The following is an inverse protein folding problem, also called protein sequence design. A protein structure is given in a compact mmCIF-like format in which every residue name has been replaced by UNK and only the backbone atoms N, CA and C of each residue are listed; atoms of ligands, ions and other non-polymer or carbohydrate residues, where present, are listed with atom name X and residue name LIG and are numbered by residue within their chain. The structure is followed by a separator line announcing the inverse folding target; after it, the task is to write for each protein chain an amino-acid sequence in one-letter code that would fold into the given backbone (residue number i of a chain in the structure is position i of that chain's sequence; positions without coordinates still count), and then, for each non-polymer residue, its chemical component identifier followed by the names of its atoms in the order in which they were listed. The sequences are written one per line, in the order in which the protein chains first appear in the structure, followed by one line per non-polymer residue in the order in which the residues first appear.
data_IF_062295555579
#
_entry.id   IF_062295555579
#
_cell.length_a   1.000
_cell.length_b   1.000
_cell.length_c   1.000
_cell.angle_alpha   90.00
_cell.angle_beta   90.00
_cell.angle_gamma   90.00
#
_symmetry.space_group_name_H-M   'P 1'
#
loop_
_entity.id
_entity.type
_entity.pdbx_description
1 polymer ?
#
# COMPACT_ATOMS: atom_id res chain seq x y z
N UNK A 1 -5.13 27.07 2.02
CA UNK A 1 -6.09 28.29 2.37
C UNK A 1 -7.09 27.47 3.17
N UNK A 2 -8.34 28.05 4.06
CA UNK A 2 -9.18 27.03 4.90
C UNK A 2 -10.55 27.50 3.47
N UNK A 3 -10.67 26.59 2.52
CA UNK A 3 -12.24 26.25 2.12
C UNK A 3 -13.52 27.03 2.42
N UNK A 4 -13.25 26.15 3.98
CA UNK A 4 -14.39 26.37 5.12
C UNK A 4 -15.07 27.66 5.24
N UNK A 5 -13.81 28.14 5.56
CA UNK A 5 -13.69 29.71 6.05
C UNK A 5 -14.39 30.85 4.74
N UNK A 6 -13.64 30.53 3.35
CA UNK A 6 -14.07 30.97 2.30
C UNK A 6 -15.44 30.89 1.89
N UNK A 7 -15.64 29.51 1.91
CA UNK A 7 -17.18 29.15 1.76
C UNK A 7 -18.15 30.42 2.55
N UNK A 8 -18.00 30.39 3.71
CA UNK A 8 -18.41 31.43 4.82
C UNK A 8 -18.35 32.79 4.23
N UNK A 9 -17.59 33.41 3.73
CA UNK A 9 -17.39 34.41 3.62
C UNK A 9 -17.84 34.87 2.41
N UNK A 10 -17.93 34.47 1.66
CA UNK A 10 -18.47 34.21 -0.11
C UNK A 10 -20.31 34.25 0.31
N UNK A 11 -20.59 33.16 1.11
CA UNK A 11 -21.99 33.17 1.67
C UNK A 11 -22.48 34.38 1.90
N UNK A 12 -21.70 35.23 2.67
CA UNK A 12 -21.89 36.55 3.83
C UNK A 12 -21.78 37.17 2.32
N UNK A 13 -21.07 37.43 1.54
CA UNK A 13 -21.51 38.61 -0.12
C UNK A 13 -21.81 38.38 -0.22
N UNK A 14 -22.87 36.92 -0.52
CA UNK A 14 -24.19 36.98 -1.27
C UNK A 14 -25.00 37.72 -0.68
N UNK A 15 -25.38 37.21 0.16
CA UNK A 15 -26.47 37.51 1.34
C UNK A 15 -26.47 39.36 1.45
N UNK A 16 -25.08 39.70 0.98
CA UNK A 16 -24.84 41.42 1.12
C UNK A 16 -25.52 41.71 -0.32
N UNK A 17 -25.19 40.77 -1.18
CA UNK A 17 -25.97 41.68 -2.69
C UNK A 17 -26.72 41.15 -2.89
N UNK A 18 -28.05 40.45 -2.43
CA UNK A 18 -29.21 40.31 -2.38
C UNK A 18 -29.69 41.15 -1.30
N UNK A 19 -29.32 41.63 -0.05
CA UNK A 19 -29.77 42.94 0.53
C UNK A 19 -30.10 44.31 0.06
N UNK A 20 -28.57 43.88 -0.84
CA UNK A 20 -28.26 45.72 -2.23
C UNK A 20 -29.12 45.85 -3.08
N UNK A 21 -29.27 44.21 -3.96
CA UNK A 21 -29.80 44.66 -5.10
C UNK A 21 -28.65 44.45 -6.07
N UNK A 22 -27.94 44.15 -5.74
CA UNK A 22 -26.56 43.85 -6.49
C UNK A 22 -26.52 42.49 -7.31
N UNK A 23 -28.00 42.11 -8.01
CA UNK A 23 -28.09 40.97 -8.97
C UNK A 23 -27.01 40.47 -9.84
N UNK A 24 -26.13 41.55 -10.06
CA UNK A 24 -25.10 41.31 -11.45
C UNK A 24 -24.16 40.86 -10.72
N UNK A 25 -23.62 40.55 -9.85
CA UNK A 25 -22.53 39.74 -9.00
C UNK A 25 -22.67 38.89 -8.54
N UNK A 26 -23.93 38.42 -8.12
CA UNK A 26 -24.65 37.53 -7.70
C UNK A 26 -24.13 36.13 -8.24
N UNK A 27 -24.42 35.53 -9.55
CA UNK A 27 -23.82 34.83 -10.45
C UNK A 27 -22.02 34.47 -10.50
N UNK A 28 -21.19 35.38 -10.18
CA UNK A 28 -20.00 35.51 -10.00
C UNK A 28 -19.30 33.97 -8.58
N UNK A 29 -20.27 34.99 -7.24
CA UNK A 29 -20.09 34.75 -5.98
C UNK A 29 -20.55 33.25 -5.40
N UNK A 30 -21.67 33.35 -6.88
CA UNK A 30 -22.40 31.66 -6.74
C UNK A 30 -21.51 30.90 -7.43
N UNK A 31 -20.33 31.33 -8.67
CA UNK A 31 -19.13 30.12 -9.20
C UNK A 31 -18.19 30.06 -8.47
N UNK A 32 -17.55 31.24 -7.63
CA UNK A 32 -17.14 31.02 -6.96
C UNK A 32 -17.23 29.96 -5.26
N UNK A 33 -18.25 29.92 -4.40
CA UNK A 33 -19.08 29.40 -3.56
C UNK A 33 -18.30 27.91 -4.39
N UNK A 34 -19.25 27.69 -5.82
CA UNK A 34 -19.10 26.27 -6.23
C UNK A 34 -17.60 25.36 -6.54
N UNK A 35 -16.60 26.55 -6.98
CA UNK A 35 -15.24 25.83 -6.66
C UNK A 35 -14.85 25.67 -4.89
N UNK A 36 -15.10 26.27 -4.32
CA UNK A 36 -14.88 26.03 -2.80
C UNK A 36 -15.19 24.57 -2.70
N UNK A 37 -16.72 24.41 -2.39
CA UNK A 37 -16.93 23.25 -2.42
C UNK A 37 -16.48 22.11 -2.88
N UNK A 38 -16.15 22.53 -4.38
CA UNK A 38 -15.21 21.32 -5.09
C UNK A 38 -14.07 21.04 -4.61
N UNK A 39 -13.24 22.03 -4.19
CA UNK A 39 -12.01 21.99 -3.42
C UNK A 39 -12.05 21.22 -1.72
N UNK A 40 -12.46 21.10 -1.58
CA UNK A 40 -13.25 20.32 -0.13
C UNK A 40 -13.53 18.98 -0.17
N UNK A 41 -14.63 18.97 -1.63
CA UNK A 41 -14.71 17.68 -1.80
C UNK A 41 -13.81 16.59 -2.09
N UNK A 42 -12.75 16.99 -3.01
CA UNK A 42 -11.51 16.68 -3.86
C UNK A 42 -10.80 16.35 -2.11
N UNK A 43 -10.57 17.21 -1.22
CA UNK A 43 -9.81 17.02 0.12
C UNK A 43 -10.53 15.99 0.65
N UNK A 44 -11.31 15.48 0.90
CA UNK A 44 -12.23 15.10 1.45
C UNK A 44 -12.07 13.57 0.98
N UNK A 45 -11.96 13.46 -0.64
CA UNK A 45 -11.71 12.03 -1.44
C UNK A 45 -10.59 11.38 -1.14
N UNK A 46 -9.59 12.64 -0.68
CA UNK A 46 -7.99 12.27 -1.23
C UNK A 46 -7.87 11.76 0.36
N UNK A 47 -8.65 12.21 1.54
CA UNK A 47 -8.13 11.74 2.47
C UNK A 47 -8.82 10.47 2.70
N UNK A 48 -10.06 9.80 2.34
CA UNK A 48 -10.84 8.92 2.51
C UNK A 48 -10.03 7.97 1.44
N UNK A 49 -9.53 8.36 0.16
CA UNK A 49 -8.84 7.34 -0.30
C UNK A 49 -6.90 6.78 0.14
N UNK A 50 -7.01 7.83 0.92
CA UNK A 50 -5.80 7.37 2.11
C UNK A 50 -5.63 6.33 2.88
N UNK A 51 -7.31 6.39 3.93
CA UNK A 51 -7.26 6.23 4.66
C UNK A 51 -7.61 4.68 3.97
N UNK A 52 -7.89 4.24 3.19
CA UNK A 52 -8.68 3.51 2.73
C UNK A 52 -7.53 2.56 2.22
N UNK A 53 -6.16 3.33 1.34
CA UNK A 53 -4.96 2.55 1.32
C UNK A 53 -4.13 2.20 2.57
N UNK A 54 -3.88 3.08 3.46
CA UNK A 54 -3.54 2.36 4.08
C UNK A 54 -3.78 1.44 5.07
N UNK A 55 -5.66 1.40 5.11
CA UNK A 55 -6.16 0.20 5.69
C UNK A 55 -5.64 -1.22 5.20
N UNK A 56 -5.97 -0.89 3.91
CA UNK A 56 -5.49 -1.89 3.34
C UNK A 56 -3.84 -2.79 3.21
N UNK A 57 -3.08 -1.49 3.85
CA UNK A 57 -1.93 -1.69 3.80
C UNK A 57 -1.87 -2.65 5.40
N UNK A 58 -2.61 -2.25 6.21
CA UNK A 58 -1.80 -2.65 7.70
C UNK A 58 -3.22 -4.19 7.52
N UNK A 59 -4.05 -3.91 6.98
CA UNK A 59 -4.76 -5.70 6.52
C UNK A 59 -3.69 -6.73 6.20
N UNK A 60 -3.03 -6.10 5.12
CA UNK A 60 -2.43 -7.35 4.54
C UNK A 60 -0.78 -7.68 4.99
N UNK A 61 -0.69 -6.28 5.85
CA UNK A 61 1.09 -6.25 6.67
C UNK A 61 1.36 -7.76 7.40
N UNK A 62 0.86 -7.93 8.04
CA UNK A 62 0.44 -9.70 9.00
C UNK A 62 0.15 -10.77 8.42
N UNK A 63 -0.58 -10.62 7.10
CA UNK A 63 -0.56 -11.82 6.31
C UNK A 63 1.09 -12.05 5.27
N UNK A 64 1.76 -10.91 4.79
CA UNK A 64 2.64 -11.01 4.30
C UNK A 64 3.97 -11.12 5.04
N UNK A 65 4.02 -10.75 6.18
CA UNK A 65 5.03 -11.14 7.58
C UNK A 65 4.70 -12.80 8.00
N UNK A 66 3.58 -12.98 7.95
CA UNK A 66 3.36 -14.45 8.04
C UNK A 66 4.24 -15.18 6.67
N UNK A 67 3.66 -15.33 5.65
CA UNK A 67 4.53 -15.83 4.76
C UNK A 67 6.31 -15.49 4.38
N UNK A 68 6.59 -14.66 4.98
CA UNK A 68 7.76 -14.10 5.57
C UNK A 68 8.59 -15.32 6.04
N UNK A 69 8.08 -15.31 7.14
CA UNK A 69 8.24 -16.60 8.13
C UNK A 69 8.23 -18.12 7.52
N UNK A 70 6.94 -18.32 7.00
CA UNK A 70 7.02 -19.24 6.29
C UNK A 70 7.95 -20.18 4.92
N UNK A 71 8.13 -19.08 4.42
CA UNK A 71 9.62 -19.13 3.40
C UNK A 71 10.44 -19.52 4.50
N UNK A 72 11.08 -18.41 5.07
CA UNK A 72 12.44 -18.92 5.99
C UNK A 72 12.53 -20.26 6.61
N UNK A 73 11.38 -20.76 7.29
CA UNK A 73 10.98 -21.66 7.93
C UNK A 73 11.16 -22.73 6.54
N UNK A 74 10.85 -22.51 5.02
CA UNK A 74 10.71 -23.84 4.37
C UNK A 74 12.40 -24.16 3.80
N UNK A 75 13.08 -22.52 3.50
CA UNK A 75 14.40 -22.57 3.51
C UNK A 75 15.70 -23.28 4.30
N UNK A 76 15.49 -23.12 5.66
CA UNK A 76 15.70 -23.92 6.94
C UNK A 76 15.58 -25.58 6.91
N UNK A 77 13.93 -25.61 6.50
CA UNK A 77 13.85 -27.37 6.50
C UNK A 77 14.82 -28.00 5.54
N UNK A 78 14.66 -27.27 4.27
CA UNK A 78 15.23 -28.06 3.21
C UNK A 78 16.94 -27.78 3.59
N UNK A 79 17.43 -27.04 3.87
CA UNK A 79 19.21 -27.05 4.06
C UNK A 79 19.14 -28.07 4.88
N UNK A 80 18.15 -28.25 6.50
CA UNK A 80 17.94 -29.85 7.48
C UNK A 80 18.54 -30.92 6.38
N UNK A 81 16.85 -30.88 5.63
CA UNK A 81 16.57 -32.14 4.61
C UNK A 81 18.14 -32.34 3.87
N UNK A 82 18.93 -31.73 3.47
CA UNK A 82 20.00 -31.61 2.75
C UNK A 82 21.21 -32.40 3.38
N UNK A 83 21.15 -31.79 4.45
CA UNK A 83 22.34 -32.11 5.72
C UNK A 83 22.68 -33.70 6.15
N UNK A 84 20.83 -33.50 6.86
CA UNK A 84 20.31 -35.35 6.75
C UNK A 84 20.86 -36.12 5.44
N UNK A 85 20.82 -35.54 4.46
CA UNK A 85 20.90 -36.42 3.51
C UNK A 85 22.61 -37.35 3.01
N UNK A 86 23.41 -35.84 3.32
CA UNK A 86 24.47 -36.22 3.51
C UNK A 86 25.05 -36.82 4.32
N UNK A 87 24.36 -37.00 5.41
CA UNK A 87 24.84 -37.83 6.57
C UNK A 87 24.58 -39.52 6.82
N UNK A 88 23.25 -39.53 6.12
CA UNK A 88 22.58 -40.42 5.71
C UNK A 88 23.12 -41.24 4.88
N UNK A 89 23.49 -41.06 4.13
CA UNK A 89 24.23 -41.12 3.11
C UNK A 89 25.64 -41.23 2.13
N UNK A 90 26.38 -42.33 2.60
CA UNK A 90 28.11 -42.42 1.85
C UNK A 90 27.71 -43.12 0.85
N UNK A 91 26.71 -42.68 -0.27
CA UNK A 91 26.30 -43.58 -1.40
C UNK A 91 26.40 -41.97 -2.30
N UNK A 92 26.41 -42.41 -3.52
CA UNK A 92 26.41 -41.52 -4.62
C UNK A 92 24.60 -41.48 -4.80
N UNK A 93 24.07 -41.74 -4.31
CA UNK A 93 22.73 -41.72 -4.33
C UNK A 93 21.92 -40.87 -3.60
N UNK A 94 22.58 -40.58 -2.48
CA UNK A 94 22.19 -39.01 -1.46
C UNK A 94 22.84 -37.94 -2.03
N UNK A 95 24.10 -38.21 -2.39
CA UNK A 95 24.58 -37.25 -3.19
C UNK A 95 23.33 -36.38 -4.56
N UNK A 96 23.16 -37.51 -5.01
CA UNK A 96 22.55 -36.73 -6.16
C UNK A 96 21.06 -36.49 -6.16
N UNK A 97 20.48 -37.11 -4.94
CA UNK A 97 19.08 -36.71 -3.97
C UNK A 97 19.19 -35.36 -3.73
N UNK A 98 20.47 -35.03 -3.28
CA UNK A 98 21.08 -33.67 -2.23
C UNK A 98 20.82 -32.68 -3.56
N UNK A 99 21.54 -32.83 -4.28
CA UNK A 99 21.90 -32.05 -5.87
C UNK A 99 20.40 -31.41 -6.03
N UNK A 100 18.99 -32.76 -6.03
CA UNK A 100 18.26 -32.09 -6.83
C UNK A 100 17.19 -31.45 -5.83
N UNK A 101 17.33 -31.85 -4.77
CA UNK A 101 16.36 -31.33 -3.78
C UNK A 101 17.49 -29.46 -3.60
N UNK A 102 18.74 -28.98 -3.48
CA UNK A 102 19.31 -27.95 -3.98
C UNK A 102 19.34 -27.28 -5.34
N UNK A 103 18.92 -27.89 -6.03
CA UNK A 103 18.81 -27.17 -7.40
C UNK A 103 17.12 -26.48 -7.06
N UNK A 104 15.73 -27.24 -6.80
CA UNK A 104 14.86 -26.74 -6.62
C UNK A 104 14.55 -25.87 -5.73
N UNK A 105 15.61 -25.77 -4.74
CA UNK A 105 15.51 -24.30 -3.96
C UNK A 105 16.09 -23.60 -4.77
N UNK A 106 16.88 -23.47 -5.17
CA UNK A 106 17.76 -22.53 -5.82
C UNK A 106 16.61 -21.84 -6.63
N UNK A 107 16.05 -22.43 -7.64
CA UNK A 107 14.74 -22.38 -8.29
C UNK A 107 13.74 -21.80 -7.79
N UNK A 108 13.36 -21.89 -6.95
CA UNK A 108 12.52 -21.22 -6.50
C UNK A 108 12.97 -19.79 -5.80
N UNK A 109 14.10 -20.11 -4.58
CA UNK A 109 14.52 -19.11 -4.49
C UNK A 109 14.57 -17.40 -5.94
N UNK A 110 15.45 -18.20 -6.84
CA UNK A 110 14.97 -17.56 -8.02
C UNK A 110 13.90 -16.76 -8.81
N UNK A 111 12.71 -17.29 -8.92
CA UNK A 111 11.72 -17.48 -9.82
C UNK A 111 10.81 -16.31 -8.43
N UNK A 112 10.99 -17.08 -7.36
CA UNK A 112 9.75 -16.15 -6.54
C UNK A 112 10.70 -15.17 -5.36
N UNK A 113 12.21 -15.06 -5.15
CA UNK A 113 12.57 -14.18 -4.15
C UNK A 113 13.18 -13.06 -4.19
N UNK A 114 12.77 -12.62 -5.47
CA UNK A 114 13.06 -11.15 -5.74
C UNK A 114 11.58 -10.57 -5.40
N UNK A 115 10.38 -11.34 -6.47
CA UNK A 115 9.11 -10.69 -6.09
C UNK A 115 8.53 -10.84 -4.36
N UNK A 116 9.21 -12.18 -3.76
CA UNK A 116 9.03 -11.97 -2.43
C UNK A 116 9.97 -10.82 -1.40
N UNK A 117 11.26 -10.32 -1.53
CA UNK A 117 11.86 -9.27 -1.62
C UNK A 117 11.18 -7.93 -1.75
N UNK A 118 10.44 -7.76 -3.27
CA UNK A 118 9.79 -6.33 -3.53
C UNK A 118 8.21 -6.76 -2.59
N UNK A 119 7.81 -7.08 -2.53
CA UNK A 119 6.34 -7.30 -1.71
C UNK A 119 6.54 -6.48 -0.42
N UNK A 120 7.67 -7.51 0.33
CA UNK A 120 8.14 -7.13 1.88
C UNK A 120 8.61 -5.55 1.70
N UNK A 121 9.71 -5.15 0.70
CA UNK A 121 9.90 -3.80 0.64
C UNK A 121 8.46 -2.76 0.28
N UNK A 122 7.82 -3.20 -0.23
CA UNK A 122 6.61 -2.14 -0.22
C UNK A 122 5.64 -2.46 0.88
N UNK A 123 5.58 -3.02 2.12
CA UNK A 123 5.24 -3.08 3.17
C UNK A 123 6.04 -2.66 4.15
N UNK A 124 7.08 -2.06 3.95
CA UNK A 124 7.76 -1.71 5.01
C UNK A 124 8.02 -0.31 4.76
N UNK A 125 8.05 0.15 3.78
CA UNK A 125 7.60 1.31 3.16
C UNK A 125 6.76 2.67 3.12
N UNK A 126 6.10 2.95 4.27
CA UNK A 126 5.12 4.10 4.14
C UNK A 126 5.52 5.03 5.31
N UNK A 127 6.52 5.47 5.21
CA UNK A 127 6.44 6.93 5.88
C UNK A 127 6.75 7.96 5.03
N UNK A 128 5.83 8.61 4.56
CA UNK A 128 5.21 9.74 3.83
C UNK A 128 4.76 11.14 4.67
#
# INVERSE_FOLDING_TARGET
MDYHRAMQEVEKSIQEAIASGAAAIIPGLKAEKDMYEKQVQLANLRDDLYRQSQRAMDENKPIITQYERLFEDWFHEMTTIENKLKIAFESKTGEAIGEKLMQERNRLCRDYGQVYREVIQSCKGNHW
#
